data_IF_462765421970
#
_entry.id   IF_462765421970
#
_cell.length_a   1.000
_cell.length_b   1.000
_cell.length_c   1.000
_cell.angle_alpha   90.00
_cell.angle_beta   90.00
_cell.angle_gamma   90.00
#
_symmetry.space_group_name_H-M   'P 1'
#
loop_
_entity.id
_entity.type
_entity.pdbx_description
1 polymer ?
#
# COMPACT_ATOMS: atom_id res chain seq x y z
N UNK A 1 17.83 3.56 0.92
CA UNK A 1 18.40 2.29 1.39
C UNK A 1 16.89 1.71 1.36
N UNK A 2 16.50 1.99 2.42
CA UNK A 2 14.72 1.39 2.70
C UNK A 2 13.51 1.25 1.54
N UNK A 3 13.67 1.97 1.00
CA UNK A 3 12.82 2.14 -0.49
C UNK A 3 13.26 0.94 -1.43
N UNK A 4 14.09 0.86 -1.44
CA UNK A 4 14.93 -0.28 -2.27
C UNK A 4 14.83 -1.81 -1.75
N UNK A 5 14.81 -2.00 -0.59
CA UNK A 5 14.05 -3.03 -0.15
C UNK A 5 13.04 -3.66 0.31
N UNK A 6 11.66 -2.42 0.32
CA UNK A 6 10.57 -2.69 0.05
C UNK A 6 10.12 -2.99 -1.28
N UNK A 7 10.75 -2.07 -2.08
CA UNK A 7 10.50 -2.49 -3.65
C UNK A 7 11.40 -4.18 -4.09
N UNK A 8 12.08 -4.35 -3.62
CA UNK A 8 13.14 -5.98 -3.38
C UNK A 8 12.38 -7.13 -2.88
N UNK A 9 11.30 -6.62 -2.36
CA UNK A 9 10.28 -7.31 -1.37
C UNK A 9 8.75 -7.48 -2.22
N UNK A 10 9.02 -6.78 -3.17
CA UNK A 10 8.10 -7.01 -4.29
C UNK A 10 6.56 -5.76 -3.46
N UNK A 11 6.33 -5.05 -2.57
CA UNK A 11 5.63 -3.96 -1.82
C UNK A 11 4.93 -3.23 -3.90
N UNK A 12 3.81 -3.20 -4.32
CA UNK A 12 3.23 -2.35 -5.07
C UNK A 12 3.52 -0.91 -5.13
N UNK A 13 4.24 -0.33 -5.84
CA UNK A 13 4.21 1.32 -5.34
C UNK A 13 3.50 1.99 -6.37
N UNK A 14 1.93 2.28 -6.55
CA UNK A 14 1.42 3.28 -7.22
C UNK A 14 1.48 4.67 -6.96
N UNK A 15 2.01 5.28 -8.86
CA UNK A 15 2.44 6.38 -8.49
C UNK A 15 1.32 7.26 -8.98
N UNK A 16 -0.02 7.40 -8.52
CA UNK A 16 -1.21 8.38 -8.35
C UNK A 16 -0.69 9.81 -7.91
N UNK A 17 -0.63 10.30 -9.05
CA UNK A 17 -0.77 12.06 -8.64
C UNK A 17 -2.00 12.48 -7.38
N UNK A 18 -1.83 13.03 -6.81
CA UNK A 18 -2.29 13.84 -5.43
C UNK A 18 -2.83 14.89 -5.77
N UNK A 19 -4.07 15.65 -5.27
CA UNK A 19 -4.35 17.07 -5.51
C UNK A 19 -4.40 17.76 -3.99
N UNK A 20 -3.62 18.89 -4.74
CA UNK A 20 -3.80 20.00 -3.20
C UNK A 20 -4.48 20.88 -4.04
N UNK A 21 -5.85 21.14 -2.83
CA UNK A 21 -6.59 22.21 -2.85
C UNK A 21 -6.21 23.31 -2.52
N UNK A 22 -6.13 24.69 -2.73
CA UNK A 22 -5.81 25.31 -2.10
C UNK A 22 -7.30 26.88 -1.83
N UNK A 23 -7.42 27.09 -0.45
CA UNK A 23 -8.45 27.71 0.17
C UNK A 23 -8.29 29.04 0.29
N UNK A 24 -9.15 29.95 0.06
CA UNK A 24 -9.13 31.30 0.66
C UNK A 24 -9.65 30.82 2.07
N UNK A 25 -9.42 32.79 2.74
CA UNK A 25 -9.71 32.48 4.18
C UNK A 25 -11.30 31.93 4.67
N UNK A 26 -12.40 32.36 3.53
CA UNK A 26 -13.32 31.64 3.93
C UNK A 26 -13.59 30.28 3.66
N UNK A 27 -12.49 29.12 3.56
CA UNK A 27 -12.57 28.01 3.31
C UNK A 27 -13.26 27.45 1.43
N UNK A 28 -13.10 28.35 0.92
CA UNK A 28 -13.28 28.42 -0.63
C UNK A 28 -12.60 28.29 -1.49
N UNK A 29 -12.61 26.96 -2.66
CA UNK A 29 -11.36 26.56 -3.65
C UNK A 29 -11.05 27.52 -4.10
N UNK A 30 -10.01 28.29 -4.35
CA UNK A 30 -9.56 29.23 -5.10
C UNK A 30 -8.31 28.25 -6.83
N UNK A 31 -7.66 27.49 -6.06
CA UNK A 31 -7.05 26.73 -7.19
C UNK A 31 -7.18 24.73 -6.55
N UNK A 32 -6.93 24.57 -7.90
CA UNK A 32 -6.63 22.85 -7.43
C UNK A 32 -4.75 22.38 -8.34
N UNK A 33 -4.23 22.12 -7.70
CA UNK A 33 -3.11 21.30 -8.36
C UNK A 33 -2.24 20.25 -8.14
N UNK A 34 -1.29 20.02 -8.93
CA UNK A 34 -0.86 18.39 -8.65
C UNK A 34 0.04 18.72 -6.98
N UNK A 35 0.03 17.64 -6.10
CA UNK A 35 0.51 17.85 -4.87
C UNK A 35 2.09 17.06 -5.17
N UNK A 36 3.10 18.25 -4.88
CA UNK A 36 4.27 17.47 -4.84
C UNK A 36 4.92 16.63 -3.64
N UNK A 37 5.09 14.93 -4.31
CA UNK A 37 5.96 14.21 -3.09
C UNK A 37 7.15 14.38 -3.10
N UNK A 38 8.04 15.12 -2.20
CA UNK A 38 9.40 15.55 -2.18
C UNK A 38 10.07 14.31 -1.54
N UNK A 39 11.43 14.51 -1.58
CA UNK A 39 11.80 13.72 -1.20
C UNK A 39 12.10 13.43 0.56
N UNK A 40 11.81 14.96 0.73
CA UNK A 40 11.23 14.67 2.60
C UNK A 40 10.42 13.60 2.83
N UNK A 41 9.07 13.53 1.68
CA UNK A 41 7.74 12.90 2.63
C UNK A 41 8.59 11.30 1.94
N UNK A 42 8.95 10.81 1.19
CA UNK A 42 9.25 9.54 1.06
C UNK A 42 10.47 8.95 1.80
N UNK A 43 10.87 9.88 2.64
CA UNK A 43 11.94 9.59 4.02
C UNK A 43 10.95 9.55 4.87
N UNK A 44 9.86 10.10 5.39
CA UNK A 44 9.48 9.77 6.58
C UNK A 44 8.71 9.02 6.37
N UNK A 45 7.86 8.70 5.18
CA UNK A 45 7.22 7.17 5.01
C UNK A 45 8.33 6.20 5.14
N UNK A 46 9.23 5.69 4.30
CA UNK A 46 9.81 4.71 4.92
C UNK A 46 10.42 4.50 6.34
N UNK A 47 10.47 5.85 7.10
CA UNK A 47 10.75 5.50 8.24
C UNK A 47 9.56 4.77 9.03
N UNK A 48 8.48 5.29 8.84
CA UNK A 48 7.05 5.43 9.37
C UNK A 48 6.58 4.09 9.26
N UNK A 49 7.11 2.88 7.99
CA UNK A 49 7.00 1.81 7.50
C UNK A 49 7.43 1.09 8.32
N UNK A 50 8.86 1.36 8.48
CA UNK A 50 9.57 -0.02 8.92
C UNK A 50 8.90 -0.12 10.66
N UNK A 51 8.81 1.58 11.06
CA UNK A 51 8.86 1.73 12.90
C UNK A 51 7.28 0.66 12.76
N UNK A 52 6.33 1.06 12.38
CA UNK A 52 5.13 -0.48 11.51
C UNK A 52 5.26 -1.41 12.00
N UNK A 53 6.08 -1.58 10.82
CA UNK A 53 6.44 -3.35 10.81
C UNK A 53 7.21 -3.99 12.26
N UNK A 54 7.67 -3.38 12.67
CA UNK A 54 8.71 -3.69 13.91
C UNK A 54 8.10 -3.62 15.11
N UNK A 55 6.95 -2.81 15.14
CA UNK A 55 5.96 -3.03 16.24
C UNK A 55 4.85 -4.46 15.89
N UNK A 56 4.88 -4.63 14.96
CA UNK A 56 3.54 -5.33 14.71
C UNK A 56 4.45 -6.80 14.56
N UNK A 57 5.53 -6.72 14.33
CA UNK A 57 6.13 -8.22 14.55
C UNK A 57 6.67 -8.69 15.98
N UNK A 58 6.97 -7.28 16.65
CA UNK A 58 6.96 -7.10 18.12
C UNK A 58 5.85 -8.16 19.01
N UNK A 59 4.77 -7.34 18.65
CA UNK A 59 3.35 -7.92 19.30
C UNK A 59 2.69 -8.99 19.05
N UNK A 60 3.05 -9.25 17.18
CA UNK A 60 2.79 -11.02 16.84
C UNK A 60 3.74 -11.82 18.22
N UNK A 61 4.86 -12.00 18.25
CA UNK A 61 5.32 -12.70 19.24
C UNK A 61 5.56 -12.54 20.66
N UNK A 62 4.27 -11.71 21.12
CA UNK A 62 4.52 -11.42 22.52
C UNK A 62 3.13 -11.86 22.26
N UNK A 63 1.64 -12.08 21.74
CA UNK A 63 1.19 -13.33 22.12
C UNK A 63 -0.32 -12.49 22.90
N UNK A 64 -0.04 -11.25 22.79
CA UNK A 64 -1.34 -10.15 23.76
C UNK A 64 -2.23 -9.27 22.08
N UNK A 65 -3.22 -9.12 22.67
CA UNK A 65 -4.26 -8.72 22.14
C UNK A 65 -3.79 -7.58 21.45
N UNK A 66 -3.92 -7.10 20.19
CA UNK A 66 -3.30 -6.33 19.31
C UNK A 66 -3.82 -6.28 18.00
N UNK A 67 -4.03 -5.05 17.23
CA UNK A 67 -5.05 -5.00 16.06
C UNK A 67 -3.54 -4.21 14.64
N UNK A 68 -4.32 -5.73 14.07
CA UNK A 68 -2.77 -5.31 12.69
C UNK A 68 -3.69 -4.36 11.82
N UNK A 69 -2.90 -3.97 10.81
CA UNK A 69 -3.41 -3.26 9.69
C UNK A 69 -3.23 -4.59 8.59
N UNK A 70 -4.29 -5.22 7.92
CA UNK A 70 -4.48 -6.07 6.94
C UNK A 70 -4.47 -5.81 5.72
N UNK A 71 -3.94 -6.41 4.79
CA UNK A 71 -4.63 -6.15 3.34
C UNK A 71 -4.03 -7.60 2.62
N UNK A 72 -5.67 -8.40 2.30
CA UNK A 72 -5.59 -9.40 1.84
C UNK A 72 -4.97 -9.83 0.89
N UNK A 73 -5.06 -11.09 0.26
CA UNK A 73 -4.79 -11.47 -1.04
C UNK A 73 -6.05 -10.68 -2.02
N UNK A 74 -5.74 -10.64 -3.43
CA UNK A 74 -6.45 -10.24 -3.86
C UNK A 74 -7.53 -10.95 -4.39
N UNK A 75 -9.03 -10.96 -5.32
CA UNK A 75 -10.13 -11.75 -5.32
C UNK A 75 -9.22 -12.31 -6.97
N UNK A 76 -9.47 -13.67 -6.63
CA UNK A 76 -9.39 -14.28 -7.81
C UNK A 76 -9.70 -14.10 -9.19
N UNK A 77 -10.92 -14.25 -8.98
CA UNK A 77 -11.77 -13.33 -10.25
C UNK A 77 -11.54 -11.94 -11.17
N UNK A 78 -11.23 -11.17 -9.92
CA UNK A 78 -10.62 -9.93 -10.32
C UNK A 78 -9.51 -9.51 -10.81
N UNK A 79 -8.87 -10.83 -10.53
CA UNK A 79 -7.04 -10.91 -10.66
C UNK A 79 -7.34 -11.63 -12.58
N UNK A 80 -8.02 -12.53 -12.27
CA UNK A 80 -7.85 -13.15 -13.48
C UNK A 80 -8.81 -12.32 -14.76
N UNK A 81 -9.77 -11.09 -14.71
CA UNK A 81 -10.09 -10.32 -15.27
C UNK A 81 -9.11 -9.07 -15.92
N UNK A 82 -7.89 -8.69 -14.64
CA UNK A 82 -6.87 -8.12 -14.79
C UNK A 82 -5.77 -8.64 -15.47
N UNK A 83 -5.71 -10.00 -15.54
CA UNK A 83 -5.10 -11.00 -16.50
C UNK A 83 -5.26 -10.70 -17.54
N UNK A 84 -6.25 -11.13 -18.13
CA UNK A 84 -6.74 -11.07 -19.28
C UNK A 84 -6.77 -9.74 -20.08
N UNK A 85 -6.89 -8.44 -19.24
CA UNK A 85 -6.92 -7.04 -20.01
C UNK A 85 -5.16 -7.32 -20.18
N UNK A 86 -4.72 -7.70 -19.37
CA UNK A 86 -3.01 -7.35 -19.74
C UNK A 86 -2.25 -7.86 -20.44
N UNK A 87 -2.80 -9.11 -20.87
CA UNK A 87 -2.25 -10.32 -21.73
C UNK A 87 -3.18 -9.38 -22.71
N UNK A 88 -4.23 -8.71 -23.52
CA UNK A 88 -4.76 -8.43 -24.71
C UNK A 88 -3.82 -7.13 -25.24
N UNK A 89 -3.51 -6.43 -24.01
CA UNK A 89 -2.04 -5.61 -24.27
C UNK A 89 -0.63 -5.76 -24.50
N UNK A 90 -0.29 -7.29 -24.79
CA UNK A 90 1.23 -7.69 -24.86
C UNK A 90 1.43 -8.02 -23.39
N UNK A 91 1.33 -7.63 -22.42
CA UNK A 91 1.66 -8.02 -21.29
C UNK A 91 1.51 -9.40 -20.48
N UNK A 92 2.28 -10.53 -20.01
CA UNK A 92 2.31 -11.75 -19.93
C UNK A 92 2.87 -11.69 -18.23
N UNK A 93 1.71 -11.84 -17.81
CA UNK A 93 2.05 -12.27 -16.43
C UNK A 93 2.00 -13.70 -16.20
N UNK A 94 3.00 -14.58 -15.29
CA UNK A 94 3.37 -15.41 -14.98
C UNK A 94 2.89 -15.31 -13.32
N UNK A 95 1.85 -15.85 -12.98
CA UNK A 95 2.00 -16.54 -11.58
C UNK A 95 1.58 -18.22 -11.52
N UNK A 96 2.35 -18.38 -10.14
CA UNK A 96 1.98 -20.26 -10.06
C UNK A 96 0.86 -19.94 -9.06
N UNK A 97 0.58 -21.21 -8.40
CA UNK A 97 -0.98 -21.51 -7.93
C UNK A 97 -0.75 -19.98 -6.57
N UNK A 98 0.36 -19.57 -6.42
CA UNK A 98 0.12 -18.35 -5.26
C UNK A 98 0.46 -17.32 -5.82
N UNK A 99 -0.15 -16.51 -5.64
CA UNK A 99 -0.18 -14.87 -6.25
C UNK A 99 0.72 -13.93 -5.35
N UNK A 100 2.03 -13.40 -6.07
CA UNK A 100 2.71 -13.14 -4.77
C UNK A 100 2.98 -11.45 -5.62
N UNK A 101 2.93 -10.51 -4.86
CA UNK A 101 2.90 -8.80 -5.02
C UNK A 101 3.70 -8.53 -6.01
N UNK A 102 4.91 -8.73 -6.18
CA UNK A 102 6.00 -8.75 -6.59
C UNK A 102 5.56 -9.09 -8.25
N UNK A 103 4.91 -10.03 -8.60
CA UNK A 103 4.77 -10.35 -10.06
C UNK A 103 3.80 -9.29 -10.72
N UNK A 104 2.88 -8.24 -10.21
CA UNK A 104 2.00 -7.32 -10.00
C UNK A 104 2.79 -6.36 -10.01
N UNK A 105 4.04 -5.87 -9.59
CA UNK A 105 4.77 -4.86 -9.53
C UNK A 105 5.61 -4.87 -10.41
N UNK A 106 5.91 -6.16 -11.05
CA UNK A 106 6.76 -6.02 -12.48
C UNK A 106 5.74 -5.55 -13.50
N UNK A 107 4.52 -5.82 -13.73
CA UNK A 107 3.50 -4.77 -14.59
C UNK A 107 3.63 -3.54 -14.78
N UNK A 108 3.44 -3.43 -13.32
CA UNK A 108 3.39 -1.48 -13.10
C UNK A 108 4.75 -1.40 -13.81
N UNK A 109 5.58 -1.61 -13.35
CA UNK A 109 7.33 -1.32 -14.04
C UNK A 109 7.47 -1.16 -15.46
N UNK A 110 6.69 -2.40 -15.55
CA UNK A 110 6.65 -2.09 -17.31
C UNK A 110 5.71 -1.17 -18.25
N UNK A 111 5.11 -0.97 -17.66
CA UNK A 111 3.58 -0.55 -18.53
C UNK A 111 3.91 1.32 -17.67
N UNK A 112 5.28 1.62 -16.88
CA UNK A 112 5.36 3.02 -16.60
C UNK A 112 6.24 3.69 -17.90
N UNK A 113 5.41 4.96 -18.18
CA UNK A 113 5.79 5.66 -19.28
C UNK A 113 5.20 5.34 -20.69
N UNK A 114 4.54 4.05 -20.63
CA UNK A 114 3.43 3.97 -21.86
C UNK A 114 1.74 4.74 -21.60
N UNK A 115 1.43 4.59 -22.86
CA UNK A 115 -0.02 5.43 -23.18
C UNK A 115 -1.24 4.28 -21.87
N UNK A 116 -1.20 3.27 -21.95
CA UNK A 116 -1.34 2.84 -20.74
C UNK A 116 -1.60 2.39 -19.60
N UNK A 117 -0.29 3.12 -19.27
CA UNK A 117 0.41 3.31 -17.99
C UNK A 117 -1.34 3.48 -16.74
N UNK A 118 -1.28 4.25 -16.71
CA UNK A 118 -3.10 5.01 -15.99
C UNK A 118 -3.78 3.63 -16.18
N UNK A 119 -4.43 3.29 -16.90
CA UNK A 119 -5.44 2.38 -17.26
C UNK A 119 -5.43 0.73 -16.64
N UNK A 120 -4.01 0.49 -16.76
CA UNK A 120 -3.42 -0.37 -16.19
C UNK A 120 -3.25 -0.47 -14.49
N UNK A 121 -2.65 0.69 -14.10
CA UNK A 121 -2.21 1.16 -13.03
C UNK A 121 -3.76 1.13 -11.70
N UNK A 122 -5.16 1.86 -12.56
CA UNK A 122 -6.10 1.92 -11.84
C UNK A 122 -7.15 0.62 -11.86
N UNK A 123 -6.96 -0.36 -13.41
CA UNK A 123 -7.53 -1.45 -12.97
C UNK A 123 -6.62 -2.49 -12.08
N UNK A 124 -5.39 -2.56 -11.77
CA UNK A 124 -4.96 -3.34 -10.82
C UNK A 124 -5.34 -2.61 -9.37
N UNK A 125 -5.25 -1.99 -8.82
CA UNK A 125 -5.30 -1.02 -7.89
C UNK A 125 -7.01 -1.47 -7.78
N UNK A 126 -8.04 -1.78 -8.83
CA UNK A 126 -9.60 -1.57 -8.10
C UNK A 126 -9.66 -3.36 -8.14
N UNK A 127 -8.97 -4.42 -8.36
CA UNK A 127 -8.69 -5.61 -8.73
C UNK A 127 -8.17 -6.35 -6.96
N UNK A 128 -7.27 -5.31 -6.19
CA UNK A 128 -7.05 -5.58 -4.90
C UNK A 128 -8.08 -5.12 -3.90
N UNK A 129 -8.16 -5.97 -2.42
CA UNK A 129 -8.94 -5.81 -1.86
C UNK A 129 -8.88 -4.43 -1.20
N UNK A 130 -9.95 -3.85 -0.12
CA UNK A 130 -9.57 -3.04 0.52
C UNK A 130 -8.88 -2.96 1.89
N UNK A 131 -7.65 -2.47 2.70
CA UNK A 131 -6.96 -2.74 3.82
C UNK A 131 -7.47 -2.73 5.16
N UNK A 132 -7.85 -3.52 6.12
CA UNK A 132 -8.88 -3.08 7.01
C UNK A 132 -8.01 -3.61 8.69
N UNK A 133 -8.29 -3.17 9.75
CA UNK A 133 -7.86 -3.15 11.01
C UNK A 133 -8.67 -4.73 11.07
N UNK A 134 -7.64 -5.36 11.67
CA UNK A 134 -8.27 -7.06 12.41
C UNK A 134 -7.54 -7.23 13.54
N UNK A 135 -8.02 -8.38 14.79
CA UNK A 135 -7.09 -8.80 15.34
C UNK A 135 -5.97 -10.05 14.86
N UNK A 136 -6.81 -10.10 13.89
CA UNK A 136 -5.56 -11.56 13.23
C UNK A 136 -5.17 -10.80 11.97
N UNK A 137 -3.35 -11.82 12.45
CA UNK A 137 -2.42 -11.44 11.58
C UNK A 137 -2.48 -11.92 10.18
N UNK A 138 -2.79 -11.76 9.53
CA UNK A 138 -2.47 -12.44 7.63
C UNK A 138 -1.43 -11.75 7.18
N UNK A 139 -1.17 -10.68 7.59
CA UNK A 139 -0.26 -9.75 6.49
C UNK A 139 -0.98 -8.84 5.68
N UNK A 140 -0.45 -8.05 4.82
CA UNK A 140 -0.56 -6.70 4.08
C UNK A 140 0.11 -7.13 2.56
N UNK A 141 -0.52 -7.65 2.00
CA UNK A 141 -0.45 -7.71 0.41
C UNK A 141 -0.10 -6.85 -0.27
N UNK A 142 -0.23 -5.20 -0.22
CA UNK A 142 0.09 -4.18 -1.12
C UNK A 142 1.43 -3.98 -0.79
N UNK A 143 2.14 -4.12 0.81
CA UNK A 143 3.18 -3.52 1.08
C UNK A 143 4.13 -4.93 1.04
N UNK A 144 4.10 -5.77 0.62
CA UNK A 144 4.60 -7.10 0.85
C UNK A 144 5.30 -7.26 2.34
N UNK A 145 4.62 -6.68 3.52
CA UNK A 145 4.86 -7.09 4.60
C UNK A 145 3.95 -8.10 5.65
N UNK A 146 4.58 -9.60 5.95
CA UNK A 146 4.01 -9.91 6.61
C UNK A 146 3.31 -9.57 8.37
N UNK A 147 4.26 -8.86 8.54
CA UNK A 147 3.83 -8.56 9.78
C UNK A 147 3.39 -6.39 9.47
N UNK A 148 1.96 -6.43 10.55
CA UNK A 148 2.03 -4.76 9.69
C UNK A 148 1.00 -4.26 10.51
N UNK A 149 1.13 -2.80 11.03
CA UNK A 149 0.22 -1.97 11.91
C UNK A 149 0.04 -0.67 11.56
N UNK A 150 -0.26 -0.01 12.45
CA UNK A 150 -0.37 1.37 12.38
C UNK A 150 -0.09 1.55 13.94
N UNK A 151 0.98 2.81 13.68
CA UNK A 151 1.28 2.74 15.42
C UNK A 151 1.94 3.95 14.88
N UNK A 152 2.51 4.97 14.16
CA UNK A 152 3.25 6.16 13.93
C UNK A 152 2.01 7.73 14.08
N UNK A 153 0.64 7.16 13.90
CA UNK A 153 -0.15 8.42 14.21
C UNK A 153 -1.08 8.30 15.14
N UNK A 154 -1.19 8.27 16.02
CA UNK A 154 -2.15 8.43 17.48
C UNK A 154 -2.94 9.57 17.66
N UNK A 155 -2.47 10.42 17.02
CA UNK A 155 -3.43 11.56 17.45
C UNK A 155 -4.56 11.60 16.40
N UNK A 156 -4.31 10.76 15.23
CA UNK A 156 -5.34 11.09 13.80
C UNK A 156 -6.24 10.05 14.03
N UNK A 157 -5.70 8.73 14.52
CA UNK A 157 -5.85 7.31 14.19
C UNK A 157 -6.25 6.61 15.54
N UNK A 158 -7.35 6.12 16.19
CA UNK A 158 -7.69 5.35 17.08
C UNK A 158 -7.33 4.58 16.98
N UNK A 159 -6.63 3.15 15.90
CA UNK A 159 -6.08 1.75 16.48
C UNK A 159 -4.41 2.25 16.98
N UNK A 160 -3.92 3.65 16.38
CA UNK A 160 -2.72 4.18 16.86
C UNK A 160 -2.89 3.70 18.20
N UNK A 161 -3.60 4.90 18.62
CA UNK A 161 -3.84 4.86 20.55
C UNK A 161 -4.27 3.41 20.90
N UNK A 162 -4.97 2.87 20.80
CA UNK A 162 -5.36 1.49 21.90
C UNK A 162 -3.76 0.91 21.40
N UNK A 163 -3.00 0.64 20.67
CA UNK A 163 -1.56 0.02 20.11
C UNK A 163 -0.39 0.76 21.57
N UNK A 164 -0.67 2.06 21.39
CA UNK A 164 0.30 2.77 22.46
C UNK A 164 -0.38 2.78 23.60
N UNK A 165 -1.03 2.20 24.58
CA UNK A 165 -1.96 1.74 25.35
C UNK A 165 -1.48 0.31 25.46
N UNK A 166 -1.53 -0.75 24.75
CA UNK A 166 -0.98 -1.79 24.88
C UNK A 166 0.19 -2.24 25.20
N UNK A 167 1.31 -1.39 24.40
CA UNK A 167 2.71 -1.03 24.34
C UNK A 167 3.53 -1.25 25.83
N UNK A 168 2.23 0.09 26.50
CA UNK A 168 3.13 0.50 27.84
C UNK A 168 2.64 -0.65 29.19
#
# INVERSE_FOLDING_TARGET
ILYKKRLKRGAIDFDFEECKIILDEKGKPIEIKPYERAIANRIIEEFMLVCNETIAEHMFWSNLPFVYRIHEDPDEEKLMHFNEFVHNLGYVIRWNNDIHPKSLQTIIEKVKGEKEETVVSTLLLRSLKQARYSPECIGHFGLAARYYCHFTSPIRRYPDLIIHRIIK
#
